data_IF_272203511044
#
_entry.id   IF_272203511044
#
_cell.length_a   1.000
_cell.length_b   1.000
_cell.length_c   1.000
_cell.angle_alpha   90.00
_cell.angle_beta   90.00
_cell.angle_gamma   90.00
#
_symmetry.space_group_name_H-M   'P 1'
#
loop_
_entity.id
_entity.type
_entity.pdbx_description
1 polymer ?
#
# COMPACT_ATOMS: atom_id res chain seq x y z
N UNK A 1 28.94 14.77 4.44
CA UNK A 1 28.30 15.10 3.07
C UNK A 1 27.55 14.18 2.50
N UNK A 2 26.20 13.98 1.61
CA UNK A 2 25.80 12.86 1.28
C UNK A 2 27.17 12.90 -0.69
N UNK A 3 27.29 11.31 -0.70
CA UNK A 3 28.91 11.49 -1.56
C UNK A 3 27.98 11.08 -3.05
N UNK A 4 27.05 10.59 -2.99
CA UNK A 4 26.41 10.46 -4.29
C UNK A 4 25.56 11.77 -4.75
N UNK A 5 25.73 11.88 -6.10
CA UNK A 5 25.23 13.24 -7.05
C UNK A 5 23.69 12.73 -6.93
N UNK A 6 22.04 13.42 -7.25
CA UNK A 6 21.04 12.66 -7.83
C UNK A 6 21.15 11.66 -8.49
N UNK A 7 21.34 11.90 -9.55
CA UNK A 7 21.59 10.79 -10.90
C UNK A 7 22.73 9.80 -10.30
N UNK A 8 23.88 10.25 -9.77
CA UNK A 8 24.32 8.32 -9.22
C UNK A 8 23.19 8.12 -7.96
N UNK A 9 22.67 8.51 -6.94
CA UNK A 9 21.40 7.85 -6.61
C UNK A 9 20.99 7.45 -6.80
N UNK A 10 19.48 7.54 -8.02
CA UNK A 10 18.87 6.90 -8.52
C UNK A 10 19.65 5.64 -9.76
N UNK A 11 20.76 5.96 -10.10
CA UNK A 11 21.38 4.84 -10.51
C UNK A 11 21.99 3.51 -9.67
N UNK A 12 22.31 3.65 -8.24
CA UNK A 12 23.01 2.92 -7.24
C UNK A 12 21.36 2.19 -6.96
N UNK A 13 20.71 3.19 -6.82
CA UNK A 13 19.10 2.73 -6.71
C UNK A 13 18.72 1.32 -7.10
N UNK A 14 18.39 1.77 -8.62
CA UNK A 14 18.47 0.38 -9.69
C UNK A 14 18.57 -0.61 -9.55
N UNK A 15 19.98 -0.93 -8.98
CA UNK A 15 20.95 -1.74 -8.70
C UNK A 15 20.64 -2.72 -7.41
N UNK A 16 20.01 -1.93 -6.23
CA UNK A 16 19.87 -2.82 -5.24
C UNK A 16 18.25 -2.51 -4.76
N UNK A 17 17.44 -2.85 -5.97
CA UNK A 17 16.35 -3.44 -5.53
C UNK A 17 15.32 -4.52 -4.96
N UNK A 18 14.99 -4.54 -4.36
CA UNK A 18 14.23 -6.24 -3.77
C UNK A 18 13.15 -7.10 -5.07
N UNK A 19 13.62 -8.39 -4.75
CA UNK A 19 13.49 -8.87 -5.75
C UNK A 19 11.51 -8.29 -6.22
N UNK A 20 11.04 -9.07 -7.49
CA UNK A 20 9.88 -8.53 -8.56
C UNK A 20 8.70 -9.41 -8.13
N UNK A 21 9.61 -10.76 -7.20
CA UNK A 21 8.36 -12.16 -6.66
C UNK A 21 7.26 -11.35 -5.40
N UNK A 22 6.09 -11.71 -6.57
CA UNK A 22 4.80 -11.45 -4.96
C UNK A 22 4.69 -10.16 -5.17
N UNK A 23 4.80 -9.68 -6.57
CA UNK A 23 4.64 -7.89 -6.47
C UNK A 23 3.74 -7.83 -7.54
N UNK A 24 2.61 -7.06 -7.92
CA UNK A 24 1.88 -6.93 -8.89
C UNK A 24 2.62 -5.78 -10.15
N UNK A 25 2.03 -6.02 -10.82
CA UNK A 25 2.64 -5.14 -12.23
C UNK A 25 2.67 -3.34 -12.26
N UNK A 26 1.66 -2.47 -11.44
CA UNK A 26 1.73 -1.57 -10.61
C UNK A 26 2.78 -0.99 -9.68
N UNK A 27 2.69 -1.85 -8.80
CA UNK A 27 4.45 -1.94 -7.78
C UNK A 27 5.68 -1.88 -8.49
N UNK A 28 5.57 -2.66 -9.25
CA UNK A 28 6.78 -2.92 -10.60
C UNK A 28 7.26 -1.58 -10.81
N UNK A 29 6.13 -0.85 -11.93
CA UNK A 29 6.47 -0.62 -13.10
C UNK A 29 5.88 1.27 -12.52
N UNK A 30 5.53 1.19 -11.62
CA UNK A 30 4.99 2.78 -11.93
C UNK A 30 5.51 3.16 -10.22
N UNK A 31 5.06 2.53 -8.92
CA UNK A 31 5.52 2.29 -7.50
C UNK A 31 6.96 2.37 -7.37
N UNK A 32 7.89 1.16 -7.23
CA UNK A 32 8.80 1.05 -7.26
C UNK A 32 10.06 2.31 -8.00
N UNK A 33 9.66 2.46 -9.45
CA UNK A 33 10.06 3.52 -10.08
C UNK A 33 10.12 4.96 -9.73
N UNK A 34 8.82 5.51 -9.07
CA UNK A 34 8.48 6.73 -8.09
C UNK A 34 9.19 6.59 -7.06
N UNK A 35 8.98 6.30 -6.37
CA UNK A 35 9.61 5.66 -5.19
C UNK A 35 11.34 5.66 -4.82
N UNK A 36 11.72 5.15 -5.82
CA UNK A 36 13.20 5.76 -6.30
C UNK A 36 13.95 6.85 -6.54
N UNK A 37 12.89 7.37 -7.41
CA UNK A 37 13.31 9.06 -7.86
C UNK A 37 12.77 9.67 -6.23
N UNK A 38 12.03 9.70 -5.75
CA UNK A 38 12.03 10.03 -4.19
C UNK A 38 12.76 9.45 -3.37
N UNK A 39 13.79 8.20 -3.02
CA UNK A 39 14.11 7.57 -2.33
C UNK A 39 15.69 8.84 -2.98
N UNK A 40 16.19 8.87 -3.75
CA UNK A 40 17.19 9.65 -3.82
C UNK A 40 17.32 11.09 -4.02
N UNK A 41 16.09 11.81 -4.20
CA UNK A 41 15.59 13.27 -3.33
C UNK A 41 15.61 13.37 -1.27
N UNK A 42 15.17 12.03 -1.00
CA UNK A 42 15.45 11.89 0.30
C UNK A 42 16.79 11.89 0.72
N UNK A 43 17.50 10.81 0.28
CA UNK A 43 19.05 10.54 0.04
C UNK A 43 19.49 11.79 0.21
N UNK A 44 19.22 12.89 -1.01
CA UNK A 44 20.07 14.13 -1.50
C UNK A 44 19.51 15.03 0.24
N UNK A 45 18.72 15.43 0.32
CA UNK A 45 17.93 16.00 1.67
C UNK A 45 18.36 15.53 3.04
N UNK A 46 19.04 14.12 3.00
CA UNK A 46 20.01 14.37 4.20
C UNK A 46 18.49 13.59 5.15
N UNK A 47 17.46 13.21 4.55
CA UNK A 47 17.06 12.20 5.31
C UNK A 47 16.90 11.27 5.40
N UNK A 48 16.32 10.04 6.76
CA UNK A 48 16.84 8.91 7.40
C UNK A 48 15.64 8.31 6.60
N UNK A 49 15.67 6.81 7.03
CA UNK A 49 14.76 5.87 6.20
C UNK A 49 13.25 6.23 7.09
N UNK A 50 12.97 6.71 8.51
CA UNK A 50 12.13 7.09 9.35
C UNK A 50 11.73 7.90 9.27
N UNK A 51 12.39 8.61 8.63
CA UNK A 51 11.83 10.68 8.42
C UNK A 51 10.73 10.05 7.32
N UNK A 52 11.40 9.86 6.01
CA UNK A 52 10.80 9.29 4.90
C UNK A 52 9.59 7.93 5.40
N UNK A 53 9.34 7.10 6.51
CA UNK A 53 8.49 6.42 6.70
C UNK A 53 6.96 7.79 7.24
N UNK A 54 7.76 8.27 8.24
CA UNK A 54 6.94 9.31 8.78
C UNK A 54 6.33 10.79 7.76
N UNK A 55 6.77 10.55 6.32
CA UNK A 55 6.41 11.75 5.41
C UNK A 55 5.11 10.82 4.73
N UNK A 56 5.35 9.89 4.50
CA UNK A 56 4.41 8.66 3.78
C UNK A 56 3.04 8.72 5.18
N UNK A 57 3.23 8.44 6.36
CA UNK A 57 2.06 8.57 7.14
C UNK A 57 1.35 9.78 7.09
N UNK A 58 2.51 10.72 6.88
CA UNK A 58 1.94 12.47 7.15
C UNK A 58 0.54 12.80 5.68
N UNK A 59 1.23 12.15 4.46
CA UNK A 59 0.89 12.30 3.20
C UNK A 59 -0.53 11.03 3.32
N UNK A 60 -0.46 10.11 3.55
CA UNK A 60 -1.56 9.02 3.90
C UNK A 60 -2.63 9.44 4.23
N UNK A 61 -1.94 9.83 5.80
CA UNK A 61 -3.05 9.96 6.96
C UNK A 61 -4.14 11.35 6.63
N UNK A 62 -3.28 12.55 5.94
CA UNK A 62 -4.29 13.91 5.28
C UNK A 62 -4.88 13.68 4.30
N UNK A 63 -5.05 12.68 3.20
CA UNK A 63 -5.66 12.03 2.67
C UNK A 63 -7.05 10.81 3.15
N UNK A 64 -6.97 10.45 4.13
CA UNK A 64 -8.19 9.80 5.08
C UNK A 64 -8.29 10.65 5.83
N UNK A 65 -7.76 11.50 6.33
CA UNK A 65 -8.42 12.22 7.06
C UNK A 65 -9.34 13.60 6.41
N UNK A 66 -9.00 13.53 5.56
CA UNK A 66 -9.85 14.49 4.18
C UNK A 66 -11.18 13.33 3.74
N UNK A 67 -10.75 12.30 3.21
CA UNK A 67 -12.03 11.37 3.05
C UNK A 67 -12.94 11.44 4.30
N UNK A 68 -12.46 11.37 5.52
CA UNK A 68 -13.25 11.10 6.59
C UNK A 68 -14.66 12.27 7.34
N UNK A 69 -13.64 13.79 6.58
CA UNK A 69 -14.15 14.72 7.16
C UNK A 69 -14.96 15.92 5.57
N UNK A 70 -14.40 16.18 4.61
CA UNK A 70 -14.45 16.51 3.91
C UNK A 70 -15.79 16.21 2.65
N UNK A 71 -16.43 17.35 2.77
CA UNK A 71 -17.68 16.40 1.47
C UNK A 71 -17.08 16.39 -0.16
N UNK A 72 -17.70 14.59 0.06
CA UNK A 72 -17.61 14.41 -1.51
C UNK A 72 -17.52 15.11 -2.45
N UNK A 73 -16.48 15.46 -3.45
CA UNK A 73 -16.48 16.33 -4.15
C UNK A 73 -15.05 15.27 -5.92
N UNK A 74 -15.36 15.86 -6.72
CA UNK A 74 -13.79 15.65 -8.14
C UNK A 74 -12.68 16.16 -7.27
N UNK A 75 -13.05 17.60 -7.15
CA UNK A 75 -11.75 17.96 -6.10
C UNK A 75 -11.27 17.47 -5.38
N UNK A 76 -12.15 16.60 -4.56
CA UNK A 76 -11.64 15.87 -2.76
C UNK A 76 -11.20 14.50 -3.56
N UNK A 77 -11.87 13.93 -4.15
CA UNK A 77 -11.38 12.81 -5.05
C UNK A 77 -10.10 12.87 -5.75
N UNK A 78 -9.47 14.12 -6.40
CA UNK A 78 -8.18 13.87 -6.81
C UNK A 78 -7.24 14.36 -6.17
N UNK A 79 -7.53 14.96 -4.81
CA UNK A 79 -6.50 15.44 -3.47
C UNK A 79 -6.26 14.20 -2.78
N UNK A 80 -7.44 13.36 -2.57
CA UNK A 80 -7.14 12.16 -1.69
C UNK A 80 -6.57 11.09 -2.81
N UNK A 81 -6.66 11.11 -3.32
CA UNK A 81 -6.00 10.01 -4.72
C UNK A 81 -5.11 10.57 -4.69
N UNK A 82 -3.87 11.27 -5.04
CA UNK A 82 -2.83 12.21 -4.94
C UNK A 82 -2.14 11.82 -3.41
N UNK A 83 -2.59 12.41 -2.35
CA UNK A 83 -2.57 11.90 -1.23
C UNK A 83 -2.22 10.99 -0.53
N UNK A 84 -2.55 9.68 -1.03
CA UNK A 84 -2.59 8.34 -0.71
C UNK A 84 -1.74 7.66 -1.91
N UNK A 85 -1.72 7.80 -2.73
CA UNK A 85 -0.78 7.26 -4.28
C UNK A 85 1.16 8.29 -4.22
N UNK A 86 0.88 9.23 -3.37
CA UNK A 86 1.87 9.49 -3.11
C UNK A 86 2.64 8.93 -1.65
N UNK A 87 1.54 9.33 -1.04
CA UNK A 87 1.97 8.22 0.18
C UNK A 87 2.58 6.55 0.12
N UNK A 88 1.70 6.05 -0.65
CA UNK A 88 2.88 4.77 -1.43
C UNK A 88 4.17 5.25 -1.88
N UNK A 89 4.02 5.98 -2.58
CA UNK A 89 5.69 6.35 -3.10
C UNK A 89 6.36 6.50 -2.29
N UNK A 90 6.28 6.93 -1.28
CA UNK A 90 7.17 7.36 -0.57
C UNK A 90 7.46 5.98 0.66
N UNK A 91 6.25 5.53 0.84
CA UNK A 91 6.24 4.46 1.55
C UNK A 91 7.49 3.58 0.56
N UNK A 92 7.16 3.31 -0.49
CA UNK A 92 8.03 2.22 -1.31
C UNK A 92 9.84 2.90 -0.92
N UNK A 93 9.58 4.44 -0.73
CA UNK A 93 10.80 5.02 -1.04
C UNK A 93 11.69 5.07 0.38
N UNK A 94 11.27 4.68 1.69
CA UNK A 94 11.95 4.76 2.58
C UNK A 94 12.87 3.16 2.87
N UNK A 95 12.55 2.17 2.50
CA UNK A 95 13.17 0.71 2.56
C UNK A 95 13.98 0.54 1.21
N UNK A 96 14.21 1.39 0.00
CA UNK A 96 14.37 2.42 -1.12
C UNK A 96 16.14 2.48 -0.45
N UNK A 97 15.66 3.85 0.61
CA UNK A 97 16.98 4.53 1.17
C UNK A 97 17.44 3.89 2.19
N UNK A 98 16.67 2.80 3.19
CA UNK A 98 17.21 2.02 4.04
C UNK A 98 18.41 1.22 3.61
N UNK A 99 18.27 0.74 2.30
CA UNK A 99 19.04 -0.20 1.21
C UNK A 99 20.17 0.67 1.29
N UNK A 100 20.24 1.64 0.35
CA UNK A 100 21.25 2.54 0.09
C UNK A 100 22.12 3.16 0.78
N UNK A 101 21.48 3.04 2.15
CA UNK A 101 22.40 3.82 3.38
C UNK A 101 22.96 2.42 4.19
N UNK A 102 22.55 1.27 4.12
CA UNK A 102 22.79 0.19 4.72
C UNK A 102 22.21 0.27 6.34
N UNK A 103 20.97 1.59 6.43
CA UNK A 103 20.08 1.50 7.67
C UNK A 103 19.38 0.50 8.14
N UNK A 104 19.18 -0.48 7.67
CA UNK A 104 17.65 -1.06 7.91
C UNK A 104 18.27 -2.17 8.68
N UNK A 105 16.70 -1.62 9.50
CA UNK A 105 17.32 -2.84 10.86
C UNK A 105 15.58 -3.35 11.09
N UNK A 106 15.30 -3.93 12.67
CA UNK A 106 14.14 -4.46 13.38
C UNK A 106 13.07 -3.22 13.26
N UNK A 107 13.94 -2.08 13.85
CA UNK A 107 12.91 -1.24 14.63
C UNK A 107 11.83 -0.50 13.68
N UNK A 108 12.97 -0.21 12.00
CA UNK A 108 12.23 0.58 10.91
C UNK A 108 11.52 -0.91 10.45
N UNK A 109 11.84 -1.34 10.74
CA UNK A 109 10.65 -2.62 9.73
C UNK A 109 9.57 -2.57 10.62
N UNK A 110 9.71 -2.60 12.08
CA UNK A 110 8.37 -2.53 12.99
C UNK A 110 7.57 -1.18 12.57
N UNK A 111 8.09 0.04 12.53
CA UNK A 111 7.50 1.11 12.05
C UNK A 111 6.96 0.79 11.07
N UNK A 112 7.64 0.76 10.08
CA UNK A 112 7.05 0.26 8.65
C UNK A 112 5.35 -0.39 8.87
N UNK A 113 5.75 -1.66 9.41
CA UNK A 113 4.43 -2.48 9.32
C UNK A 113 3.53 -1.88 10.58
N UNK A 114 3.83 -1.29 11.24
CA UNK A 114 3.01 -0.31 12.18
C UNK A 114 2.09 0.88 11.56
N UNK A 115 2.68 1.75 10.91
CA UNK A 115 2.26 3.02 9.97
C UNK A 115 0.84 2.20 9.29
N UNK A 116 1.50 1.37 8.39
CA UNK A 116 0.95 0.10 7.80
C UNK A 116 -0.53 -0.26 7.94
N UNK A 117 -0.27 -1.23 9.10
CA UNK A 117 -1.99 -1.39 9.64
C UNK A 117 -2.34 -0.23 10.32
N UNK A 118 -2.25 0.85 10.55
CA UNK A 118 -3.16 1.91 11.21
C UNK A 118 -3.83 2.53 10.25
N UNK A 119 -3.07 2.67 8.82
CA UNK A 119 -2.87 3.22 7.32
C UNK A 119 -4.13 2.56 6.83
N UNK A 120 -4.31 1.00 7.09
CA UNK A 120 -5.22 0.39 6.04
C UNK A 120 -6.75 -0.04 6.95
N UNK A 121 -6.05 0.29 8.50
CA UNK A 121 -7.66 0.52 9.14
C UNK A 121 -8.19 1.73 9.09
N UNK A 122 -7.21 2.49 8.85
CA UNK A 122 -8.30 4.21 9.46
C UNK A 122 -8.72 4.58 8.08
N UNK A 123 -7.87 4.49 6.83
CA UNK A 123 -8.87 4.61 5.14
C UNK A 123 -10.52 3.73 5.51
N UNK A 124 -10.47 2.31 6.10
CA UNK A 124 -11.63 2.18 5.95
C UNK A 124 -12.76 2.43 6.70
N UNK A 125 -12.08 3.20 8.01
CA UNK A 125 -12.93 3.57 8.62
C UNK A 125 -13.55 4.91 8.40
N UNK A 126 -12.48 5.53 7.58
CA UNK A 126 -12.84 6.92 7.35
C UNK A 126 -13.98 6.55 6.21
N UNK A 127 -13.67 5.72 5.21
CA UNK A 127 -14.84 5.32 4.40
C UNK A 127 -16.16 4.89 5.02
N UNK A 128 -16.39 4.63 5.91
CA UNK A 128 -17.62 4.39 6.48
C UNK A 128 -17.69 5.91 6.93
N UNK A 129 -17.00 6.51 7.68
CA UNK A 129 -17.76 7.70 8.34
C UNK A 129 -18.54 8.91 7.19
N UNK A 130 -17.44 8.49 5.59
CA UNK A 130 -18.03 8.76 4.49
C UNK A 130 -19.64 8.34 4.08
N UNK A 131 -19.66 7.59 3.98
CA UNK A 131 -20.58 6.65 4.42
C UNK A 131 -21.84 7.19 4.70
N UNK A 132 -21.51 7.14 5.90
CA UNK A 132 -22.94 7.48 6.83
C UNK A 132 -23.17 8.68 7.00
N UNK A 133 -22.03 9.73 6.71
CA UNK A 133 -22.47 11.41 6.78
C UNK A 133 -22.80 12.15 5.97
N UNK A 134 -22.36 11.42 4.37
CA UNK A 134 -22.29 12.27 3.33
C UNK A 134 -23.32 11.24 2.34
N UNK A 135 -23.85 10.04 2.44
CA UNK A 135 -24.13 9.43 1.30
C UNK A 135 -25.44 9.34 1.91
N UNK A 136 -26.31 9.23 0.42
CA UNK A 136 -27.75 8.86 0.93
C UNK A 136 -28.50 7.28 0.23
N UNK A 137 -27.42 6.24 1.30
CA UNK A 137 -27.62 4.97 1.39
C UNK A 137 -29.28 4.42 0.79
N UNK A 138 -29.31 2.98 0.30
CA UNK A 138 -30.66 2.58 0.03
C UNK A 138 -30.84 2.00 1.00
N UNK A 139 -30.02 1.65 2.03
CA UNK A 139 -30.23 1.22 3.88
C UNK A 139 -29.23 0.91 4.23
N UNK A 140 -28.77 0.77 5.38
CA UNK A 140 -28.17 0.74 6.68
C UNK A 140 -27.17 -0.35 6.49
N UNK A 141 -27.52 -1.67 6.43
CA UNK A 141 -26.84 -2.53 6.13
C UNK A 141 -25.41 -2.35 4.62
N UNK A 142 -25.26 -1.02 4.04
CA UNK A 142 -24.12 -0.56 3.09
C UNK A 142 -23.46 -0.26 4.40
N UNK A 143 -23.01 -0.11 5.38
CA UNK A 143 -22.49 0.59 6.57
C UNK A 143 -21.57 -1.24 6.84
N UNK A 144 -22.02 -2.29 6.38
CA UNK A 144 -20.99 -3.31 6.81
C UNK A 144 -20.17 -3.58 5.62
N UNK A 145 -20.11 -2.68 4.53
CA UNK A 145 -18.99 -2.95 3.02
C UNK A 145 -17.92 -2.39 3.64
N UNK A 146 -17.47 -1.23 4.04
CA UNK A 146 -16.17 -0.53 4.79
C UNK A 146 -15.84 -1.38 5.77
N UNK A 147 -16.47 -1.93 6.77
CA UNK A 147 -16.39 -3.14 8.10
C UNK A 147 -15.95 -4.27 7.54
N UNK A 148 -16.47 -4.67 6.61
CA UNK A 148 -15.85 -6.18 5.87
C UNK A 148 -15.05 -6.25 5.02
N UNK A 149 -14.63 -4.80 3.98
CA UNK A 149 -13.45 -4.52 3.85
C UNK A 149 -12.09 -4.17 4.19
N UNK A 150 -12.15 -3.75 5.85
CA UNK A 150 -11.22 -3.71 6.64
C UNK A 150 -11.01 -4.75 7.15
N UNK A 151 -11.84 -5.62 7.26
CA UNK A 151 -11.61 -6.69 8.06
C UNK A 151 -10.67 -7.37 6.71
N UNK A 152 -10.88 -7.72 5.45
CA UNK A 152 -10.50 -8.42 4.84
C UNK A 152 -8.83 -7.63 4.45
N UNK A 153 -8.91 -6.59 4.62
CA UNK A 153 -7.94 -5.86 4.51
C UNK A 153 -6.78 -6.10 5.21
N UNK A 154 -7.03 -6.29 6.88
CA UNK A 154 -6.64 -6.25 7.58
C UNK A 154 -6.05 -7.91 7.75
N UNK A 155 -6.67 -8.84 7.30
CA UNK A 155 -6.78 -10.18 7.64
C UNK A 155 -5.63 -10.61 6.23
N UNK A 156 -4.97 -10.01 5.19
CA UNK A 156 -4.22 -10.00 4.03
C UNK A 156 -3.01 -9.72 4.47
N UNK A 157 -3.08 -8.22 5.10
CA UNK A 157 -2.11 -7.53 5.51
C UNK A 157 -1.25 -8.78 6.38
N UNK A 158 -1.95 -9.04 7.93
CA UNK A 158 -1.33 -9.54 8.70
C UNK A 158 -1.37 -11.24 8.63
N UNK A 159 -2.18 -12.11 7.49
CA UNK A 159 -1.97 -13.25 7.16
C UNK A 159 -0.53 -13.21 6.36
N UNK A 160 -0.25 -12.04 5.74
CA UNK A 160 1.07 -12.17 4.87
C UNK A 160 2.17 -11.93 5.60
N UNK A 161 1.50 -11.27 6.44
CA UNK A 161 3.08 -10.43 7.58
C UNK A 161 3.46 -11.37 8.14
N UNK A 162 2.81 -12.38 8.88
CA UNK A 162 3.07 -13.64 9.87
C UNK A 162 3.66 -14.73 9.15
N UNK A 163 2.93 -15.00 7.78
CA UNK A 163 3.78 -16.00 7.03
C UNK A 163 4.82 -16.01 6.47
N UNK A 164 5.42 -14.62 6.40
CA UNK A 164 6.87 -14.17 6.05
C UNK A 164 7.44 -14.01 6.53
N UNK A 165 7.23 -14.17 7.93
CA UNK A 165 8.19 -14.04 9.95
C UNK A 165 7.96 -15.64 9.79
N UNK A 166 6.99 -16.27 9.43
CA UNK A 166 7.16 -17.66 10.00
C UNK A 166 8.20 -18.86 9.18
N UNK A 167 7.99 -18.48 7.20
CA UNK A 167 8.31 -18.93 6.39
C UNK A 167 10.18 -18.81 6.84
N UNK A 168 10.99 -20.00 6.33
CA UNK A 168 12.65 -19.90 6.16
C UNK A 168 12.93 -19.07 5.28
N UNK A 169 13.76 -18.54 4.94
CA UNK A 169 14.37 -17.37 3.96
C UNK A 169 14.60 -18.90 2.77
N UNK A 170 14.14 -18.08 1.92
CA UNK A 170 14.27 -18.62 0.56
C UNK A 170 15.48 -18.52 0.42
N UNK A 171 16.77 -19.76 -0.42
CA UNK A 171 17.83 -19.99 -0.85
C UNK A 171 18.19 -18.80 -1.53
N UNK A 172 19.33 -18.26 -2.07
CA UNK A 172 19.77 -17.20 -3.24
C UNK A 172 19.14 -18.62 -4.59
N UNK A 173 18.72 -17.13 -5.45
CA UNK A 173 18.29 -17.82 -6.78
C UNK A 173 17.20 -18.17 -6.80
N UNK A 174 15.88 -18.24 -6.12
CA UNK A 174 14.66 -18.74 -5.72
C UNK A 174 14.25 -18.32 -7.62
N UNK A 175 12.97 -19.34 -7.78
CA UNK A 175 12.48 -18.80 -9.15
C UNK A 175 11.81 -17.91 -9.73
N UNK A 176 12.39 -17.44 -11.02
CA UNK A 176 11.89 -16.19 -12.00
C UNK A 176 10.07 -15.83 -11.08
N UNK A 177 10.42 -14.21 -11.50
CA UNK A 177 8.68 -13.29 -11.12
C UNK A 177 7.88 -13.67 -12.27
N UNK A 178 7.12 -14.88 -11.97
CA UNK A 178 5.81 -14.67 -12.98
C UNK A 178 5.22 -13.41 -13.18
N UNK A 179 4.86 -13.64 -14.30
CA UNK A 179 4.22 -12.04 -15.06
C UNK A 179 2.79 -12.13 -15.03
N UNK A 180 2.33 -13.53 -15.19
CA UNK A 180 0.73 -14.44 -15.17
C UNK A 180 0.28 -13.68 -13.28
N UNK A 181 1.47 -14.42 -12.54
CA UNK A 181 1.08 -14.04 -10.94
C UNK A 181 1.47 -12.36 -10.93
N UNK A 182 1.99 -11.33 -11.45
CA UNK A 182 2.13 -10.12 -11.42
C UNK A 182 0.87 -9.41 -11.71
N UNK A 183 0.19 -9.53 -12.84
CA UNK A 183 -1.21 -9.39 -13.51
C UNK A 183 -2.68 -9.61 -12.72
N UNK A 184 -2.57 -11.08 -11.55
CA UNK A 184 -3.67 -11.35 -11.02
C UNK A 184 -3.34 -10.70 -9.78
N UNK A 185 -2.11 -9.99 -9.23
CA UNK A 185 -1.98 -9.49 -7.88
C UNK A 185 -2.82 -8.09 -8.58
N UNK A 186 -3.06 -7.29 -9.43
CA UNK A 186 -3.25 -5.69 -9.78
C UNK A 186 -4.85 -5.51 -9.06
N UNK A 187 -5.67 -6.46 -9.27
CA UNK A 187 -6.79 -6.08 -8.19
C UNK A 187 -6.79 -5.84 -6.54
N UNK A 188 -5.69 -6.08 -6.06
CA UNK A 188 -5.51 -6.05 -4.66
C UNK A 188 -4.26 -5.27 -4.16
N UNK A 189 -3.89 -4.69 -5.50
CA UNK A 189 -2.84 -4.00 -5.00
C UNK A 189 -2.74 -2.42 -4.87
N UNK A 190 -2.28 -1.86 -4.18
CA UNK A 190 -2.42 -0.62 -3.02
C UNK A 190 -3.02 0.59 -3.84
N UNK A 191 -2.15 0.26 -5.10
CA UNK A 191 -2.16 1.55 -6.40
C UNK A 191 -3.83 1.61 -6.80
N UNK A 192 -4.07 0.66 -6.91
CA UNK A 192 -5.15 0.17 -7.96
C UNK A 192 -6.10 0.90 -7.03
N UNK A 193 -6.52 0.19 -5.24
CA UNK A 193 -7.32 0.78 -4.32
C UNK A 193 -7.12 1.89 -4.23
N UNK A 194 -6.02 2.69 -4.09
CA UNK A 194 -5.61 4.58 -3.92
C UNK A 194 -6.78 5.30 -5.36
N UNK A 195 -7.18 4.39 -6.83
CA UNK A 195 -7.65 4.69 -7.63
C UNK A 195 -8.87 4.97 -7.49
N UNK A 196 -9.52 4.19 -6.65
CA UNK A 196 -10.80 4.08 -6.36
C UNK A 196 -11.42 5.12 -5.62
N UNK A 197 -10.49 5.83 -4.82
CA UNK A 197 -10.79 7.67 -4.82
C UNK A 197 -11.46 7.85 -5.67
N UNK A 198 -10.61 7.55 -7.07
CA UNK A 198 -10.96 9.06 -8.19
C UNK A 198 -12.66 8.93 -8.37
N UNK A 199 -13.00 8.13 -7.46
CA UNK A 199 -15.00 8.07 -8.33
C UNK A 199 -15.84 8.69 -7.14
N UNK A 200 -14.87 9.19 -6.14
CA UNK A 200 -15.11 9.79 -4.73
C UNK A 200 -16.52 10.85 -4.99
N UNK A 201 -16.26 11.81 -6.21
CA UNK A 201 -16.94 13.11 -6.40
C UNK A 201 -18.58 12.09 -7.19
N UNK A 202 -18.71 11.17 -7.03
CA UNK A 202 -20.19 10.33 -7.11
C UNK A 202 -20.13 9.42 -6.08
N UNK A 203 -21.25 9.54 -5.48
CA UNK A 203 -21.59 8.26 -4.61
C UNK A 203 -22.22 6.94 -5.01
N UNK A 204 -22.83 6.86 -6.36
CA UNK A 204 -22.85 5.47 -6.62
C UNK A 204 -21.62 5.07 -7.58
N UNK A 205 -21.01 5.87 -8.28
CA UNK A 205 -19.76 5.44 -8.87
C UNK A 205 -18.96 4.75 -7.65
N UNK A 206 -18.70 5.75 -6.34
CA UNK A 206 -17.81 5.42 -5.24
C UNK A 206 -18.09 4.10 -4.76
N UNK A 207 -19.28 4.16 -4.63
CA UNK A 207 -20.06 2.95 -3.81
C UNK A 207 -19.86 1.46 -4.31
N UNK A 208 -20.35 2.05 -5.37
CA UNK A 208 -20.01 0.73 -6.49
C UNK A 208 -18.57 -0.06 -7.07
N UNK A 209 -17.48 0.56 -7.37
CA UNK A 209 -16.56 0.55 -7.62
C UNK A 209 -15.86 0.12 -5.89
N UNK A 210 -16.70 0.51 -4.93
CA UNK A 210 -15.70 -0.32 -3.61
C UNK A 210 -15.98 -1.45 -3.01
N UNK A 211 -17.61 -1.11 -3.69
CA UNK A 211 -18.26 -2.80 -3.69
C UNK A 211 -17.26 -3.70 -4.38
N UNK A 212 -16.85 -3.61 -5.83
CA UNK A 212 -16.28 -4.57 -6.56
C UNK A 212 -14.83 -5.07 -6.25
N UNK A 213 -14.20 -3.69 -5.41
CA UNK A 213 -13.03 -4.11 -4.61
C UNK A 213 -12.55 -5.24 -3.38
N UNK A 214 -13.87 -5.09 -3.02
CA UNK A 214 -14.44 -5.73 -1.37
C UNK A 214 -14.43 -6.86 -2.18
N UNK A 215 -15.15 -6.96 -3.14
CA UNK A 215 -15.67 -8.46 -3.68
C UNK A 215 -14.05 -9.21 -4.17
N UNK A 216 -13.12 -8.69 -5.10
CA UNK A 216 -11.86 -8.83 -5.00
C UNK A 216 -11.35 -9.21 -3.90
N UNK A 217 -11.10 -8.59 -2.81
CA UNK A 217 -10.20 -8.76 -1.68
C UNK A 217 -10.83 -9.94 -0.86
N UNK A 218 -12.26 -9.81 -0.73
CA UNK A 218 -13.09 -11.02 0.17
C UNK A 218 -12.43 -12.66 -0.71
N UNK A 219 -12.80 -12.71 -2.12
CA UNK A 219 -11.49 -14.03 -2.75
C UNK A 219 -10.29 -13.71 -2.55
N UNK A 220 -9.33 -12.99 -2.68
CA UNK A 220 -7.97 -12.93 -2.45
C UNK A 220 -7.74 -13.40 -0.86
N UNK A 221 -8.36 -12.97 -0.06
CA UNK A 221 -8.60 -13.60 1.43
C UNK A 221 -8.75 -14.74 1.56
N UNK A 222 -9.60 -15.39 1.08
CA UNK A 222 -9.75 -16.72 0.93
C UNK A 222 -8.85 -17.97 0.03
N UNK A 223 -8.18 -17.20 -0.84
CA UNK A 223 -7.11 -18.25 -1.64
C UNK A 223 -5.87 -18.08 -0.89
N UNK A 224 -5.54 -16.66 -0.71
CA UNK A 224 -4.55 -16.11 0.49
C UNK A 224 -3.66 -17.08 1.96
N UNK A 225 -5.35 -17.35 2.44
CA UNK A 225 -5.38 -17.76 3.61
C UNK A 225 -5.11 -19.48 3.59
N UNK A 226 -5.84 -19.92 2.60
CA UNK A 226 -6.01 -21.51 2.03
C UNK A 226 -4.55 -21.80 1.66
N UNK A 227 -3.47 -20.60 0.55
CA UNK A 227 -2.33 -21.26 0.18
C UNK A 227 -1.51 -20.87 1.09
N UNK A 228 -1.33 -19.79 2.43
CA UNK A 228 -0.61 -19.78 2.96
C UNK A 228 -0.64 -21.05 4.28
N UNK A 229 -1.79 -21.15 4.81
CA UNK A 229 -1.41 -22.47 5.58
C UNK A 229 -1.27 -23.88 5.26
N UNK A 230 -1.56 -24.10 3.72
CA UNK A 230 -0.62 -25.30 3.19
C UNK A 230 0.63 -25.03 3.32
N UNK A 231 1.31 -24.18 2.37
CA UNK A 231 2.74 -23.56 2.86
C UNK A 231 3.15 -23.83 4.05
N UNK A 232 2.70 -23.34 5.18
CA UNK A 232 2.90 -23.42 6.30
C UNK A 232 3.30 -25.07 7.13
N UNK A 233 2.11 -25.71 6.78
CA UNK A 233 2.06 -27.03 6.92
C UNK A 233 3.15 -27.94 6.29
N UNK A 234 3.78 -27.34 5.25
CA UNK A 234 4.78 -28.00 5.00
C UNK A 234 6.09 -28.01 5.33
N UNK A 235 6.35 -26.99 6.26
CA UNK A 235 7.76 -26.20 7.02
C UNK A 235 7.68 -27.03 8.34
#
# INVERSE_FOLDING_TARGET
MRELSYRGAVERLALAQKGAKGVSLYSRYVNRPVGRVLAAGAYRAGLTPNQVTLLSAALSGAGIATVAVAEPSWGVAVAVYAALALGFAFDSADGQLARLLGAGGPAGEWLDHVVDCAKITAVHAAVLITFYRHFALPGDTWLLLPLGFQLAAVMIFFGGLLTDKLKPKAPPGAAAPSRVRAVALLPVDYGVFCAVFLLLGSQDAFRYGYLALFCVHAVFLAAFLAKWFRELRRV
#
